data_IF_853109748519
#
_entry.id   IF_853109748519
#
_cell.length_a   1.000
_cell.length_b   1.000
_cell.length_c   1.000
_cell.angle_alpha   90.00
_cell.angle_beta   90.00
_cell.angle_gamma   90.00
#
_symmetry.space_group_name_H-M   'P 1'
#
loop_
_entity.id
_entity.type
_entity.pdbx_description
1 polymer ?
#
# COMPACT_ATOMS: atom_id res chain seq x y z
N UNK A 1 -17.64 -6.28 -2.05
CA UNK A 1 -16.71 -5.35 -2.46
C UNK A 1 -15.64 -5.15 -1.38
N UNK A 2 -14.30 -5.10 -1.52
CA UNK A 2 -13.29 -5.18 -0.69
C UNK A 2 -12.55 -4.23 -0.71
N UNK A 3 -11.56 -3.56 0.34
CA UNK A 3 -10.87 -2.51 0.58
C UNK A 3 -9.33 -3.16 -0.03
N UNK A 4 -8.54 -2.80 -0.79
CA UNK A 4 -7.07 -3.06 -0.50
C UNK A 4 -6.29 -2.04 0.03
N UNK A 5 -5.45 -2.65 1.02
CA UNK A 5 -4.28 -1.28 1.37
C UNK A 5 -3.33 -1.12 0.50
N UNK A 6 -2.99 -0.03 0.12
CA UNK A 6 -1.91 0.14 -0.92
C UNK A 6 -0.67 0.82 -0.04
N UNK A 7 0.14 0.88 0.16
CA UNK A 7 1.43 1.62 0.86
C UNK A 7 1.90 2.38 -0.41
N UNK A 8 2.54 3.40 -0.56
CA UNK A 8 3.13 4.22 -1.19
C UNK A 8 5.08 4.87 -0.11
N UNK A 9 5.84 4.10 -0.96
CA UNK A 9 6.84 3.77 -0.31
C UNK A 9 8.32 4.75 -1.55
N UNK A 10 8.77 5.75 -0.99
CA UNK A 10 9.74 6.56 -2.03
C UNK A 10 8.83 6.55 -3.74
N UNK A 11 7.65 6.93 -4.01
CA UNK A 11 7.60 6.53 -5.29
C UNK A 11 7.04 5.77 -5.58
N UNK A 12 7.26 4.44 -4.74
CA UNK A 12 6.81 3.10 -4.96
C UNK A 12 5.81 2.55 -4.61
N UNK A 13 4.53 1.81 -5.46
CA UNK A 13 3.22 1.75 -5.02
C UNK A 13 3.22 0.07 -4.81
N UNK A 14 2.86 -0.50 -3.20
CA UNK A 14 3.31 -1.41 -2.83
C UNK A 14 1.64 -2.30 -2.39
N UNK A 15 1.50 -2.90 -3.45
CA UNK A 15 0.47 -4.24 -2.89
C UNK A 15 0.47 -4.71 -1.47
N UNK A 16 -0.10 -4.33 -0.61
CA UNK A 16 0.23 -5.25 0.84
C UNK A 16 -0.44 -6.44 0.95
N UNK A 17 -1.40 -7.04 0.01
CA UNK A 17 -1.96 -8.02 0.18
C UNK A 17 -2.81 -7.95 1.26
N UNK A 18 -3.18 -6.96 1.77
CA UNK A 18 -4.42 -6.46 3.14
C UNK A 18 -5.78 -6.13 2.41
N UNK A 19 -6.66 -7.38 2.98
CA UNK A 19 -7.70 -6.92 2.17
C UNK A 19 -8.82 -6.79 3.33
N UNK A 20 -9.99 -5.33 3.42
CA UNK A 20 -10.62 -5.29 4.23
C UNK A 20 -12.28 -5.37 3.89
N UNK A 21 -13.13 -5.82 4.53
CA UNK A 21 -14.67 -5.05 3.87
C UNK A 21 -15.07 -4.03 4.16
N UNK A 22 -14.60 -3.56 4.92
CA UNK A 22 -14.80 -1.43 4.65
C UNK A 22 -13.99 -1.00 4.81
N UNK A 23 -13.52 0.24 4.05
CA UNK A 23 -13.31 1.46 4.26
C UNK A 23 -12.49 1.88 5.46
N UNK A 24 -13.69 2.07 6.32
CA UNK A 24 -12.78 2.49 7.54
C UNK A 24 -12.32 1.25 8.03
N UNK A 25 -12.32 0.45 8.51
CA UNK A 25 -11.84 -0.50 8.91
C UNK A 25 -10.38 -1.07 8.29
N UNK A 26 -10.53 -0.58 6.74
CA UNK A 26 -8.87 -0.52 6.08
C UNK A 26 -7.87 0.67 6.53
N UNK A 27 -9.30 2.22 6.98
CA UNK A 27 -8.08 3.24 7.03
C UNK A 27 -7.40 3.11 8.43
N UNK A 28 -8.63 2.24 10.06
CA UNK A 28 -8.23 2.71 10.56
C UNK A 28 -7.06 1.17 11.26
N UNK A 29 -7.07 0.71 10.29
CA UNK A 29 -5.44 -0.68 10.21
C UNK A 29 -4.38 0.15 10.11
N UNK A 30 -4.49 0.81 8.80
CA UNK A 30 -3.17 1.36 8.07
C UNK A 30 -3.01 2.58 8.80
N UNK A 31 -3.34 3.26 9.86
CA UNK A 31 -3.18 4.35 10.92
C UNK A 31 -2.55 3.61 11.76
N UNK A 32 -2.90 2.50 12.34
CA UNK A 32 -2.08 1.60 13.39
C UNK A 32 -0.87 1.08 12.81
N UNK A 33 -1.01 0.65 11.63
CA UNK A 33 0.16 -0.12 11.40
C UNK A 33 1.16 1.20 11.05
N UNK A 34 1.03 2.10 10.71
CA UNK A 34 2.03 3.53 10.47
C UNK A 34 2.24 3.77 11.54
N UNK A 35 1.06 3.69 12.55
CA UNK A 35 2.21 4.33 14.13
C UNK A 35 3.38 3.31 14.23
N UNK A 36 2.52 2.01 14.63
CA UNK A 36 3.80 0.86 15.13
C UNK A 36 4.85 0.96 14.09
N UNK A 37 4.99 0.95 12.57
CA UNK A 37 6.21 1.57 12.20
C UNK A 37 7.24 2.46 12.51
N UNK A 38 6.59 3.66 13.35
CA UNK A 38 7.30 4.92 13.17
C UNK A 38 7.73 4.07 14.94
N UNK A 39 7.33 3.83 15.89
CA UNK A 39 7.62 3.26 16.87
C UNK A 39 8.75 2.10 16.95
N UNK A 40 9.26 1.67 15.71
CA UNK A 40 10.30 0.83 15.88
C UNK A 40 11.44 1.88 15.06
N UNK A 41 11.26 3.07 14.39
CA UNK A 41 12.18 4.19 14.04
C UNK A 41 11.85 4.42 12.32
N UNK A 42 11.14 3.24 11.88
CA UNK A 42 10.54 3.59 10.32
C UNK A 42 9.78 4.40 10.15
N UNK A 43 10.14 5.44 8.66
CA UNK A 43 9.14 6.15 8.54
C UNK A 43 8.19 5.54 7.51
N UNK A 44 6.96 6.39 8.39
CA UNK A 44 5.15 5.78 7.73
C UNK A 44 5.06 5.58 6.23
N UNK A 45 5.15 4.91 5.50
CA UNK A 45 4.87 5.07 4.52
C UNK A 45 2.92 6.01 4.04
N UNK A 46 3.52 6.48 3.15
CA UNK A 46 1.78 6.93 2.44
C UNK A 46 0.71 5.93 2.40
N UNK A 47 -0.33 6.26 2.38
CA UNK A 47 -1.28 4.81 2.21
C UNK A 47 -2.49 5.27 1.40
N UNK A 48 -3.49 4.42 0.47
CA UNK A 48 -4.89 4.46 0.39
C UNK A 48 -5.42 3.03 -0.07
N UNK A 49 -6.49 3.23 0.80
CA UNK A 49 -7.60 2.28 0.36
C UNK A 49 -8.31 2.38 -0.46
N UNK A 50 -8.05 1.04 -1.56
CA UNK A 50 -8.83 0.72 -3.15
C UNK A 50 -10.04 -0.03 -2.96
N UNK A 51 -10.86 0.53 -3.47
CA UNK A 51 -12.22 -0.25 -3.58
C UNK A 51 -11.65 -1.48 -4.88
N UNK A 52 -11.87 -2.71 -4.52
CA UNK A 52 -11.84 -3.82 -5.34
C UNK A 52 -13.03 -4.52 -5.26
N UNK A 53 -13.89 -5.10 -6.46
CA UNK A 53 -14.69 -5.72 -6.92
C UNK A 53 -14.01 -7.29 -6.91
N UNK A 54 -14.77 -8.03 -5.88
CA UNK A 54 -14.36 -9.65 -5.80
C UNK A 54 -14.09 -10.05 -6.82
N UNK A 55 -12.87 -10.88 -6.84
CA UNK A 55 -12.30 -11.71 -7.99
C UNK A 55 -11.72 -11.17 -9.20
N UNK A 56 -11.37 -9.74 -8.77
CA UNK A 56 -10.37 -8.73 -9.71
C UNK A 56 -9.21 -8.34 -9.15
N UNK A 57 -8.21 -8.81 -10.18
CA UNK A 57 -6.64 -8.55 -9.59
C UNK A 57 -6.29 -7.45 -9.55
N UNK A 58 -5.52 -6.62 -8.54
CA UNK A 58 -5.45 -5.22 -9.19
C UNK A 58 -3.68 -5.50 -9.68
N UNK A 59 -3.72 -4.44 -10.62
CA UNK A 59 -2.48 -4.77 -11.62
C UNK A 59 -1.84 -2.95 -11.38
N UNK A 60 -0.70 -2.90 -11.02
CA UNK A 60 0.07 -1.79 -11.21
C UNK A 60 0.93 -1.61 -12.65
N UNK A 61 0.26 -0.59 -13.33
CA UNK A 61 0.69 -0.68 -14.79
C UNK A 61 1.98 0.67 -14.79
N UNK A 62 3.48 0.20 -14.31
CA UNK A 62 4.45 1.78 -14.31
C UNK A 62 4.83 1.39 -15.81
N UNK A 63 4.68 2.45 -16.02
CA UNK A 63 5.65 3.04 -17.53
C UNK A 63 7.50 2.76 -16.92
N UNK A 64 7.87 2.06 -17.64
CA UNK A 64 9.44 1.15 -17.35
C UNK A 64 10.39 2.59 -17.71
N UNK A 65 9.89 3.65 -16.93
CA UNK A 65 11.07 4.78 -16.97
C UNK A 65 11.73 4.81 -15.56
N UNK A 66 13.07 3.68 -15.67
CA UNK A 66 14.12 4.11 -15.66
C UNK A 66 14.77 2.92 -14.94
N UNK A 67 15.80 2.47 -15.58
CA UNK A 67 17.11 1.40 -15.15
C UNK A 67 17.87 2.02 -14.09
N UNK A 68 17.15 1.98 -13.40
CA UNK A 68 17.81 1.74 -11.94
C UNK A 68 18.83 0.04 -11.48
N UNK A 69 20.27 0.86 -12.05
CA UNK A 69 21.36 -0.29 -11.62
C UNK A 69 21.30 0.13 -10.50
N UNK A 70 21.02 -0.09 -9.41
CA UNK A 70 21.35 0.44 -7.88
C UNK A 70 22.99 -0.63 -7.96
N UNK A 71 23.73 0.09 -7.83
CA UNK A 71 25.31 -0.23 -7.70
C UNK A 71 25.44 0.26 -6.02
N UNK A 72 25.10 -0.47 -4.76
CA UNK A 72 25.40 0.15 -3.23
C UNK A 72 24.43 1.04 -2.92
#
# INVERSE_FOLDING_TARGET
MEFLLIWVLAGDVIDSGLRYQTAAKCFSEAQNSASEMRDVGLSAPQFTCLPIAKDKNFKIYRQNSSNSRFPF
#
